data_IF_976759628445
#
_entry.id   IF_976759628445
#
_cell.length_a   1.000
_cell.length_b   1.000
_cell.length_c   1.000
_cell.angle_alpha   90.00
_cell.angle_beta   90.00
_cell.angle_gamma   90.00
#
_symmetry.space_group_name_H-M   'P 1'
#
loop_
_entity.id
_entity.type
_entity.pdbx_description
1 polymer ?
#
# COMPACT_ATOMS: atom_id res chain seq x y z
N UNK A 1 -13.23 -16.12 14.62
CA UNK A 1 -13.41 -16.01 14.43
C UNK A 1 -12.70 -14.96 13.38
N UNK A 2 -11.86 -14.88 13.48
CA UNK A 2 -10.95 -13.95 12.64
C UNK A 2 -9.55 -13.95 11.92
N UNK A 3 -10.49 -15.50 11.18
CA UNK A 3 -9.40 -16.14 10.09
C UNK A 3 -9.66 -15.89 8.89
N UNK A 4 -10.47 -15.05 8.76
CA UNK A 4 -10.86 -14.69 7.18
C UNK A 4 -10.04 -13.78 6.63
N UNK A 5 -9.69 -13.84 5.14
CA UNK A 5 -8.77 -12.29 5.06
C UNK A 5 -9.19 -11.15 5.14
N UNK A 6 -10.84 -10.85 5.23
CA UNK A 6 -10.83 -9.60 5.55
C UNK A 6 -10.81 -9.29 7.17
N UNK A 7 -10.71 -10.27 7.79
CA UNK A 7 -9.79 -9.26 9.22
C UNK A 7 -8.63 -9.25 9.09
N UNK A 8 -7.62 -10.14 8.00
CA UNK A 8 -6.00 -9.82 7.93
C UNK A 8 -6.03 -8.59 7.33
N UNK A 9 -6.84 -8.03 6.53
CA UNK A 9 -7.43 -6.89 5.39
C UNK A 9 -7.46 -5.87 6.17
N UNK A 10 -9.00 -5.93 7.13
CA UNK A 10 -8.80 -4.32 7.96
C UNK A 10 -8.37 -4.47 9.18
N UNK A 11 -7.43 -5.05 9.83
CA UNK A 11 -6.19 -5.37 10.22
C UNK A 11 -5.33 -4.15 9.27
N UNK A 12 -4.72 -4.45 8.70
CA UNK A 12 -3.57 -3.71 8.11
C UNK A 12 -4.33 -2.35 7.35
N UNK A 13 -5.76 -2.35 6.89
CA UNK A 13 -6.08 -1.01 6.80
C UNK A 13 -6.25 -0.26 7.70
N UNK A 14 -6.81 -0.44 8.97
CA UNK A 14 -6.78 0.19 10.16
C UNK A 14 -5.52 1.01 10.71
N UNK A 15 -4.27 0.03 10.32
CA UNK A 15 -3.10 0.25 10.51
C UNK A 15 -2.45 1.78 10.01
N UNK A 16 -2.34 1.43 8.61
CA UNK A 16 -1.90 1.98 7.67
C UNK A 16 -3.06 3.54 7.38
N UNK A 17 -4.22 3.80 7.95
CA UNK A 17 -4.88 4.48 7.76
C UNK A 17 -4.82 5.32 8.67
N UNK A 18 -4.98 4.32 10.10
CA UNK A 18 -3.73 5.61 11.33
C UNK A 18 -2.81 6.24 11.49
N UNK A 19 -1.45 5.85 10.36
CA UNK A 19 -0.61 6.29 9.88
C UNK A 19 -0.82 7.38 9.11
N UNK A 20 -1.44 7.37 7.97
CA UNK A 20 -2.16 8.62 7.26
C UNK A 20 -2.52 9.96 8.18
N UNK A 21 -3.62 9.54 9.07
CA UNK A 21 -4.55 10.44 9.98
C UNK A 21 -3.37 11.10 10.36
N UNK A 22 -2.67 10.27 11.15
CA UNK A 22 -1.86 11.27 12.06
C UNK A 22 -0.62 11.14 11.71
N UNK A 23 -0.32 11.53 10.34
CA UNK A 23 0.59 12.03 9.87
C UNK A 23 2.37 11.41 10.44
N UNK A 24 2.44 10.02 10.02
CA UNK A 24 3.07 9.47 10.61
C UNK A 24 3.84 7.85 10.00
N UNK A 25 3.36 8.39 8.36
CA UNK A 25 3.92 7.56 7.40
C UNK A 25 5.06 7.24 7.57
N UNK A 26 5.38 6.21 7.52
CA UNK A 26 7.18 5.53 7.12
C UNK A 26 6.90 4.23 6.63
N UNK A 27 8.12 3.92 6.15
CA UNK A 27 8.17 2.93 4.99
C UNK A 27 8.07 1.41 5.60
N UNK A 28 7.37 1.21 6.52
CA UNK A 28 6.63 0.05 7.27
C UNK A 28 5.72 -0.02 6.51
N UNK A 29 5.43 1.39 6.49
CA UNK A 29 3.81 1.37 5.94
C UNK A 29 3.89 1.03 4.41
N UNK A 30 4.42 1.55 3.93
CA UNK A 30 4.47 0.96 2.40
C UNK A 30 5.17 -0.57 2.28
N UNK A 31 5.75 -1.47 3.00
CA UNK A 31 5.80 -2.79 3.36
C UNK A 31 3.98 -3.23 4.02
N UNK A 32 3.73 -2.86 4.44
CA UNK A 32 1.97 -3.46 5.15
C UNK A 32 1.30 -2.77 3.59
N UNK A 33 1.19 -2.11 3.02
CA UNK A 33 0.54 -1.57 1.82
C UNK A 33 0.75 -2.42 0.70
N UNK A 34 2.05 -2.95 0.39
CA UNK A 34 1.86 -3.63 -0.59
C UNK A 34 1.69 -5.06 0.00
N UNK A 35 1.67 -5.71 1.39
CA UNK A 35 1.00 -6.61 1.65
C UNK A 35 -0.12 -7.07 1.01
N UNK A 36 -0.82 -5.83 1.71
CA UNK A 36 -1.99 -5.71 1.58
C UNK A 36 -2.52 -6.20 -0.28
N UNK A 37 -2.03 -5.12 -0.94
CA UNK A 37 -2.19 -5.70 -1.98
C UNK A 37 -1.71 -6.89 -2.96
N UNK A 38 -0.86 -7.41 -2.31
CA UNK A 38 -0.54 -8.71 -3.12
C UNK A 38 -1.59 -10.00 -2.20
N UNK A 39 -2.06 -9.67 -1.38
CA UNK A 39 -3.53 -10.54 -0.69
C UNK A 39 -4.73 -10.25 -1.50
N UNK A 40 -4.97 -9.09 -1.89
CA UNK A 40 -6.22 -8.78 -2.44
C UNK A 40 -6.07 -9.44 -3.82
N UNK A 41 -4.75 -9.32 -4.82
CA UNK A 41 -4.82 -9.50 -5.48
C UNK A 41 -4.81 -10.75 -5.62
N UNK A 42 -4.40 -11.93 -4.89
CA UNK A 42 -4.93 -13.28 -4.55
C UNK A 42 -5.71 -13.62 -4.72
N UNK A 43 -6.54 -12.95 -3.64
CA UNK A 43 -8.04 -13.30 -3.78
C UNK A 43 -9.04 -13.32 -4.54
N UNK A 44 -8.51 -11.96 -5.71
CA UNK A 44 -9.37 -11.66 -6.65
C UNK A 44 -8.99 -11.93 -8.24
N UNK A 45 -8.12 -13.36 -7.70
CA UNK A 45 -7.54 -13.90 -9.00
C UNK A 45 -6.64 -13.28 -9.84
N UNK A 46 -6.09 -11.98 -9.33
CA UNK A 46 -5.05 -10.99 -10.47
C UNK A 46 -3.50 -11.71 -10.47
N UNK A 47 -3.29 -11.54 -11.51
CA UNK A 47 -1.57 -12.01 -11.18
C UNK A 47 -0.58 -11.42 -11.05
N UNK A 48 -0.90 -10.29 -10.84
CA UNK A 48 -0.23 -9.10 -10.34
C UNK A 48 -0.85 -8.07 -9.51
N UNK A 49 0.34 -7.86 -8.32
CA UNK A 49 -0.53 -6.72 -7.48
C UNK A 49 -0.89 -5.01 -8.09
N UNK A 50 0.06 -5.47 -8.99
CA UNK A 50 0.08 -3.84 -9.91
C UNK A 50 -1.06 -3.43 -10.46
N UNK A 51 -1.76 -4.47 -10.86
CA UNK A 51 -2.87 -4.06 -11.20
C UNK A 51 -4.17 -3.80 -10.75
N UNK A 52 -4.13 -3.18 -9.10
CA UNK A 52 -4.97 -2.93 -8.15
C UNK A 52 -4.39 -1.70 -8.21
N UNK A 53 -3.60 -1.04 -8.64
CA UNK A 53 -3.41 0.70 -8.30
C UNK A 53 -4.19 1.25 -9.53
N UNK A 54 -5.49 1.68 -9.19
CA UNK A 54 -6.32 2.34 -10.55
C UNK A 54 -6.47 3.73 -9.81
N UNK A 55 -5.51 4.24 -10.21
CA UNK A 55 -5.73 5.88 -10.25
C UNK A 55 -6.27 7.08 -11.12
N UNK A 56 -7.04 7.59 -11.56
CA UNK A 56 -7.66 7.48 -12.70
C UNK A 56 -7.04 8.54 -12.98
N UNK A 57 -6.49 8.87 -14.31
CA UNK A 57 -5.71 9.61 -15.06
C UNK A 57 -4.25 8.97 -14.97
N UNK A 58 -4.00 8.26 -14.40
CA UNK A 58 -2.41 7.70 -14.05
C UNK A 58 -2.32 7.03 -15.39
N UNK A 59 -1.14 7.39 -15.89
CA UNK A 59 -0.93 6.81 -16.86
C UNK A 59 0.13 5.33 -16.79
N UNK A 60 0.08 4.58 -18.00
CA UNK A 60 0.71 2.87 -17.55
C UNK A 60 2.29 3.00 -17.24
N UNK A 61 2.85 4.21 -17.55
CA UNK A 61 3.90 4.74 -16.85
C UNK A 61 4.06 5.30 -15.73
N UNK A 62 3.34 5.89 -15.74
CA UNK A 62 3.28 6.23 -13.88
C UNK A 62 3.06 4.69 -13.45
N UNK A 63 2.50 4.19 -13.61
CA UNK A 63 1.72 3.14 -12.50
C UNK A 63 2.85 2.45 -12.18
N UNK A 64 3.65 1.94 -13.08
CA UNK A 64 4.97 0.90 -13.34
C UNK A 64 5.98 1.71 -12.25
N UNK A 65 6.08 2.75 -12.28
CA UNK A 65 6.87 3.87 -11.54
C UNK A 65 6.77 3.84 -10.25
N UNK A 66 5.16 4.28 -10.02
CA UNK A 66 4.68 3.23 -8.53
C UNK A 66 4.81 2.61 -7.83
N UNK A 67 4.74 1.07 -8.75
CA UNK A 67 5.33 -0.07 -8.25
C UNK A 67 6.32 0.03 -8.12
N UNK A 68 7.22 0.50 -8.72
CA UNK A 68 8.74 0.04 -8.37
C UNK A 68 9.00 1.27 -6.92
N UNK A 69 8.44 1.95 -7.49
CA UNK A 69 8.50 3.01 -5.76
C UNK A 69 8.15 1.72 -4.37
N UNK A 70 6.88 0.93 -4.52
CA UNK A 70 6.18 0.18 -3.36
C UNK A 70 7.51 -0.69 -3.23
N UNK A 71 7.78 -1.36 -4.55
CA UNK A 71 8.83 -2.41 -4.18
C UNK A 71 9.89 -1.92 -3.57
N UNK A 72 10.75 -1.07 -4.24
CA UNK A 72 11.74 0.31 -3.15
C UNK A 72 11.44 0.10 -2.03
N UNK A 73 10.72 0.81 -1.79
CA UNK A 73 10.17 1.24 -0.07
C UNK A 73 9.79 0.16 0.28
N UNK A 74 9.47 -1.22 0.05
CA UNK A 74 9.64 -2.09 1.32
C UNK A 74 10.22 -3.37 1.45
N UNK A 75 11.34 -2.96 0.65
CA UNK A 75 12.86 -3.65 0.72
C UNK A 75 13.37 -3.01 1.76
N UNK A 76 13.39 -3.74 3.17
CA UNK A 76 13.77 -3.15 4.46
C UNK A 76 15.33 -4.32 4.65
N UNK A 77 16.53 -3.66 3.68
CA UNK A 77 17.98 -4.62 4.65
C UNK A 77 18.10 -3.86 5.63
N UNK A 78 19.16 -4.44 6.41
CA UNK A 78 19.68 -3.71 7.45
C UNK A 78 20.43 -2.36 7.14
N UNK A 79 21.13 -2.72 5.81
CA UNK A 79 21.91 -1.47 5.77
C UNK A 79 21.24 -0.10 5.10
N UNK A 80 19.82 -0.58 5.19
CA UNK A 80 18.75 0.67 4.51
C UNK A 80 18.00 1.15 5.89
N UNK A 81 18.72 0.37 6.84
CA UNK A 81 17.95 1.24 8.46
C UNK A 81 18.42 2.71 8.49
N UNK A 82 19.48 2.87 8.15
CA UNK A 82 19.91 4.42 7.98
C UNK A 82 19.36 5.05 6.69
N UNK A 83 18.90 4.61 6.30
CA UNK A 83 17.96 4.95 5.25
C UNK A 83 17.48 5.99 5.45
N UNK A 84 17.03 7.23 4.69
CA UNK A 84 16.34 8.33 4.81
C UNK A 84 15.29 8.22 4.87
N UNK A 85 14.55 8.62 5.70
CA UNK A 85 13.22 9.39 6.26
C UNK A 85 12.61 9.40 4.60
N UNK A 86 11.18 8.78 5.15
CA UNK A 86 10.34 9.62 3.56
C UNK A 86 10.18 10.57 3.13
N UNK A 87 10.34 11.35 2.12
CA UNK A 87 9.79 12.84 2.04
C UNK A 87 8.65 13.15 1.59
N UNK A 88 8.31 14.23 2.17
CA UNK A 88 6.75 14.64 2.21
C UNK A 88 6.35 13.91 1.13
N UNK A 89 6.38 14.38 -0.15
CA UNK A 89 5.53 14.15 -1.36
C UNK A 89 5.36 12.19 -1.39
N UNK A 90 6.82 11.47 -0.73
CA UNK A 90 6.76 10.22 -0.99
C UNK A 90 5.53 9.82 0.21
N UNK A 91 5.14 10.74 1.57
CA UNK A 91 4.39 10.03 2.61
C UNK A 91 2.74 10.39 1.98
N UNK A 92 2.66 11.28 0.58
CA UNK A 92 1.44 11.45 -0.02
C UNK A 92 0.78 10.91 -1.20
N UNK A 93 2.40 10.18 -1.77
CA UNK A 93 2.23 9.22 -2.89
C UNK A 93 1.29 7.87 -1.96
N UNK A 94 1.57 7.43 -0.66
CA UNK A 94 0.84 6.32 0.03
C UNK A 94 -0.21 6.88 0.43
N UNK A 95 -0.77 8.14 0.63
CA UNK A 95 -2.07 8.61 0.81
C UNK A 95 -2.79 8.25 -0.17
N UNK A 96 -2.63 8.94 -1.41
CA UNK A 96 -2.99 8.44 -2.88
C UNK A 96 -3.44 7.26 -3.19
N UNK A 97 -2.58 6.78 -3.19
CA UNK A 97 -3.10 5.04 -3.72
C UNK A 97 -3.74 4.54 -2.25
N UNK A 98 -3.34 4.69 -1.56
CA UNK A 98 -3.97 3.44 -0.36
C UNK A 98 -5.31 4.23 -0.67
N UNK A 99 -5.81 5.63 -0.50
CA UNK A 99 -7.32 6.00 -0.79
C UNK A 99 -7.98 5.47 -1.78
N UNK A 100 -7.14 5.88 -2.64
CA UNK A 100 -8.06 5.27 -4.20
C UNK A 100 -7.91 3.89 -3.91
N UNK A 101 -7.23 2.95 -3.36
CA UNK A 101 -7.46 1.36 -3.48
C UNK A 101 -8.90 1.28 -2.47
N UNK A 102 -8.40 1.58 -1.41
CA UNK A 102 -9.65 1.22 -0.28
C UNK A 102 -11.02 1.70 -1.47
N UNK A 103 -10.95 2.87 -1.77
CA UNK A 103 -12.48 3.45 -2.81
C UNK A 103 -12.69 2.55 -3.35
N UNK A 104 -11.59 1.75 -4.28
CA UNK A 104 -12.14 0.56 -5.11
C UNK A 104 -13.01 -0.60 -4.81
N UNK A 105 -11.61 -0.96 -3.91
CA UNK A 105 -11.91 -1.84 -3.13
C UNK A 105 -12.53 -1.80 -1.77
N UNK A 106 -13.67 -1.99 -1.42
CA UNK A 106 -14.55 -1.91 -0.08
C UNK A 106 -14.73 -2.96 0.63
N UNK A 107 -13.92 -3.01 1.76
CA UNK A 107 -14.78 -4.28 3.19
C UNK A 107 -15.52 -3.96 3.66
N UNK A 108 -16.52 -4.74 3.98
CA UNK A 108 -17.26 -4.14 5.23
C UNK A 108 -16.73 -4.05 6.35
N UNK A 109 -16.74 -3.49 7.40
CA UNK A 109 -16.46 -3.03 8.41
C UNK A 109 -17.41 -3.47 9.64
#
# INVERSE_FOLDING_TARGET
QNDTPFGYHLFIKRIIQKAIDDNVVERYHFMLFRNLLEKTASFLGYNNWGDLLLVEGMSDEDRKGYIRFINSASHNKVSDLEAKELKPNEKNLLKLLFETFTGEYKWKE
#
